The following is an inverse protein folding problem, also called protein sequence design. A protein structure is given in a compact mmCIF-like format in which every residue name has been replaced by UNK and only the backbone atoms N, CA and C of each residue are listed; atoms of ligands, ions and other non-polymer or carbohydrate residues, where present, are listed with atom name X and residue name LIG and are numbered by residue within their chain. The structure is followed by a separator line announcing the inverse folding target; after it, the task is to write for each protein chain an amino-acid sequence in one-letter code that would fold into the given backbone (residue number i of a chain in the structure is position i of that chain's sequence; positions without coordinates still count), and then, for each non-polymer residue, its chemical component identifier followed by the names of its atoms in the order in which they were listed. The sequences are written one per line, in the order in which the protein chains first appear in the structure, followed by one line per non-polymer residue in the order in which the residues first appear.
data_IF_225021704442
#
_entry.id   IF_225021704442
#
_cell.length_a   1.000
_cell.length_b   1.000
_cell.length_c   1.000
_cell.angle_alpha   90.00
_cell.angle_beta   90.00
_cell.angle_gamma   90.00
#
_symmetry.space_group_name_H-M   'P 1'
#
loop_
_entity.id
_entity.type
_entity.pdbx_description
1 polymer ?
#
# COMPACT_ATOMS: atom_id res chain seq x y z
N UNK A 1 0.59 -20.33 3.75
CA UNK A 1 -0.63 -19.39 4.17
C UNK A 1 -0.18 -18.27 3.44
N UNK A 2 -1.34 -17.60 3.10
CA UNK A 2 -1.44 -16.74 2.13
C UNK A 2 -2.14 -15.55 3.31
N UNK A 3 -0.83 -15.04 4.47
CA UNK A 3 -1.60 -13.87 4.70
C UNK A 3 -1.79 -12.61 4.14
N UNK A 4 -3.41 -12.36 3.78
CA UNK A 4 -3.76 -11.62 3.17
C UNK A 4 -3.75 -10.37 4.23
N UNK A 5 -2.52 -9.00 3.49
CA UNK A 5 -2.08 -8.18 4.20
C UNK A 5 -3.51 -7.22 4.09
N UNK A 6 -4.36 -6.73 5.15
CA UNK A 6 -5.37 -5.64 4.95
C UNK A 6 -4.65 -4.57 4.26
N UNK A 7 -5.71 -3.70 3.13
CA UNK A 7 -5.27 -2.81 2.43
C UNK A 7 -4.98 -1.49 3.38
N UNK A 8 -6.07 -1.41 4.16
CA UNK A 8 -6.20 -0.19 5.13
C UNK A 8 -5.17 -0.46 5.83
N UNK A 9 -4.05 -1.12 5.63
CA UNK A 9 -2.40 -1.45 6.63
C UNK A 9 -1.44 -0.08 5.65
N UNK A 10 -2.27 -0.13 4.49
CA UNK A 10 -1.20 0.58 3.31
C UNK A 10 -1.81 2.10 2.84
N UNK A 11 -2.70 2.57 4.06
CA UNK A 11 -3.56 3.64 3.47
C UNK A 11 -3.00 4.64 4.55
N UNK A 12 -2.20 5.85 3.95
CA UNK A 12 -1.53 7.17 4.47
C UNK A 12 -2.71 7.87 4.78
N UNK A 13 -3.08 8.58 5.65
CA UNK A 13 -3.60 9.98 6.09
C UNK A 13 -2.97 11.02 5.71
N UNK A 14 -3.22 12.06 4.47
CA UNK A 14 -2.39 13.45 4.16
C UNK A 14 -3.26 13.98 3.80
N UNK A 15 -2.83 15.25 4.61
CA UNK A 15 -4.32 16.79 4.14
C UNK A 15 -5.58 15.98 4.71
N UNK A 16 -5.92 15.11 5.36
CA UNK A 16 -7.13 14.48 5.33
C UNK A 16 -7.86 13.72 4.15
N UNK A 17 -7.04 13.26 3.49
CA UNK A 17 -7.14 12.65 2.11
C UNK A 17 -6.23 10.86 2.48
N UNK A 18 -6.76 10.44 2.53
CA UNK A 18 -6.66 8.92 2.17
C UNK A 18 -6.05 8.64 0.54
N UNK A 19 -4.33 8.38 1.15
CA UNK A 19 -3.50 8.37 -0.20
C UNK A 19 -2.99 6.93 0.42
N UNK A 20 -2.15 6.00 -1.00
CA UNK A 20 -1.61 5.05 -1.04
C UNK A 20 -0.34 5.52 -1.64
N UNK A 21 0.90 5.00 -1.00
CA UNK A 21 2.39 5.38 -1.40
C UNK A 21 2.39 4.14 -2.76
N UNK A 22 3.27 5.11 -3.60
CA UNK A 22 3.58 3.92 -4.66
C UNK A 22 4.37 2.64 -4.02
N UNK A 23 5.19 2.51 -2.93
CA UNK A 23 6.13 1.61 -2.39
C UNK A 23 5.17 0.35 -1.82
N UNK A 24 3.77 0.88 -1.02
CA UNK A 24 3.06 0.20 -0.89
C UNK A 24 2.37 -0.47 -1.65
N UNK A 25 2.00 -0.53 -3.18
CA UNK A 25 1.07 -0.23 -3.97
C UNK A 25 2.48 -1.67 -5.08
N UNK A 26 3.66 -1.21 -5.21
CA UNK A 26 4.77 -1.90 -5.91
C UNK A 26 4.92 -3.37 -4.63
N UNK A 27 4.56 -3.29 -3.21
CA UNK A 27 4.69 -4.51 -2.57
C UNK A 27 3.49 -5.23 -3.29
N UNK A 28 2.09 -4.78 -3.06
CA UNK A 28 1.34 -4.77 -3.17
C UNK A 28 0.94 -5.83 -4.54
N UNK A 29 1.99 -5.74 -5.72
CA UNK A 29 1.43 -6.26 -6.90
C UNK A 29 3.02 -7.04 -6.83
N UNK A 30 3.79 -6.75 -6.52
CA UNK A 30 5.14 -7.49 -6.19
C UNK A 30 5.90 -7.12 -7.11
N UNK A 31 5.88 -5.95 -7.89
CA UNK A 31 6.77 -5.43 -8.36
C UNK A 31 8.11 -4.16 -7.76
N UNK A 32 9.21 -4.12 -8.06
CA UNK A 32 10.29 -3.25 -7.72
C UNK A 32 9.81 -1.97 -8.25
N UNK A 33 9.96 -0.78 -7.28
CA UNK A 33 9.65 0.74 -7.64
C UNK A 33 11.29 0.78 -7.72
N UNK A 34 11.19 1.98 -9.26
CA UNK A 34 12.77 2.32 -9.76
C UNK A 34 12.65 3.63 -9.41
#
# INVERSE_FOLDING_TARGET
MNELIPIEQKIHEIRGQKVMLDFDLAEMYQTETK
#
